data_IF_935458049754
#
_entry.id   IF_935458049754
#
_cell.length_a   1.000
_cell.length_b   1.000
_cell.length_c   1.000
_cell.angle_alpha   90.00
_cell.angle_beta   90.00
_cell.angle_gamma   90.00
#
_symmetry.space_group_name_H-M   'P 1'
#
loop_
_entity.id
_entity.type
_entity.pdbx_description
1 polymer ?
#
# COMPACT_ATOMS: atom_id res chain seq x y z
N UNK A 1 16.75 -12.48 -2.40
CA UNK A 1 15.62 -11.32 -2.62
C UNK A 1 16.00 -9.80 -2.71
N UNK A 2 15.46 -9.30 -4.27
CA UNK A 2 15.98 -7.95 -3.63
C UNK A 2 15.89 -6.72 -3.01
N UNK A 3 16.79 -6.16 -2.26
CA UNK A 3 17.07 -5.05 -1.50
C UNK A 3 15.35 -4.07 -1.45
N UNK A 4 15.62 -3.36 -2.97
CA UNK A 4 14.46 -2.76 -3.16
C UNK A 4 12.79 -3.25 -2.88
N UNK A 5 12.80 -4.74 -3.24
CA UNK A 5 11.63 -5.23 -2.64
C UNK A 5 11.53 -5.69 -1.37
N UNK A 6 12.60 -5.93 -0.21
CA UNK A 6 12.46 -6.08 1.03
C UNK A 6 12.03 -4.77 1.57
N UNK A 7 12.87 -3.70 0.59
CA UNK A 7 12.27 -2.68 1.60
C UNK A 7 10.38 -1.68 0.94
N UNK A 8 10.42 -2.01 0.08
CA UNK A 8 8.92 -1.77 -0.55
C UNK A 8 8.06 -2.53 0.37
N UNK A 9 8.23 -3.96 -0.01
CA UNK A 9 7.34 -5.06 1.32
C UNK A 9 7.43 -3.96 3.09
N UNK A 10 8.10 -3.50 3.35
CA UNK A 10 8.83 -3.56 5.00
C UNK A 10 7.48 -1.73 4.91
N UNK A 11 7.85 -1.26 4.52
CA UNK A 11 7.14 -0.15 4.02
C UNK A 11 5.73 -0.23 4.20
N UNK A 12 5.23 -1.05 3.27
CA UNK A 12 4.12 -1.24 2.93
C UNK A 12 3.39 -1.85 3.83
N UNK A 13 3.79 -2.98 4.84
CA UNK A 13 3.55 -3.50 5.87
C UNK A 13 3.38 -2.63 6.98
N UNK A 14 4.00 -1.29 6.98
CA UNK A 14 3.83 -0.59 8.05
C UNK A 14 2.67 0.22 7.93
N UNK A 15 2.29 0.61 6.59
CA UNK A 15 1.27 1.37 5.79
C UNK A 15 0.04 0.51 6.45
N UNK A 16 0.06 -0.93 6.09
CA UNK A 16 -1.00 -1.86 6.51
C UNK A 16 -1.33 -1.78 7.99
N UNK A 17 -0.20 -2.26 8.65
CA UNK A 17 -0.18 -2.12 9.86
C UNK A 17 -1.25 -0.62 10.30
N UNK A 18 -0.99 0.30 10.02
CA UNK A 18 -1.74 1.29 11.04
C UNK A 18 -2.56 1.42 10.45
N UNK A 19 -3.34 1.53 8.57
CA UNK A 19 -4.57 1.75 8.80
C UNK A 19 -5.41 0.51 8.71
N UNK A 20 -5.08 -0.83 8.73
CA UNK A 20 -5.83 -1.77 9.12
C UNK A 20 -6.05 -2.31 9.68
N UNK A 21 -4.53 -2.74 10.25
CA UNK A 21 -4.61 -3.29 11.56
C UNK A 21 -3.25 -4.68 11.57
N UNK A 22 -2.38 -5.01 12.25
CA UNK A 22 -1.28 -5.96 12.08
C UNK A 22 -1.97 -6.98 11.77
N UNK A 23 -3.08 -7.99 11.79
CA UNK A 23 -3.61 -8.93 11.46
C UNK A 23 -3.63 -8.98 10.05
N UNK A 24 -3.26 -7.85 9.22
CA UNK A 24 -3.79 -7.78 7.99
C UNK A 24 -2.23 -7.66 7.09
N UNK A 25 -1.37 -7.93 8.42
CA UNK A 25 0.32 -7.59 7.90
C UNK A 25 0.57 -9.12 6.93
N UNK A 26 -0.03 -10.28 7.02
CA UNK A 26 0.33 -11.71 6.17
C UNK A 26 -0.21 -11.32 4.58
N UNK A 27 -0.70 -10.24 4.24
CA UNK A 27 -1.16 -10.04 2.80
C UNK A 27 0.22 -9.25 2.18
N UNK A 28 1.05 -8.53 3.05
CA UNK A 28 2.22 -7.86 2.24
C UNK A 28 3.38 -8.91 2.31
N UNK A 29 3.42 -10.17 3.29
CA UNK A 29 4.42 -10.89 3.31
C UNK A 29 4.03 -12.16 2.12
N UNK A 30 2.76 -12.35 2.13
CA UNK A 30 2.21 -13.43 0.93
C UNK A 30 2.66 -12.67 -0.74
N UNK A 31 2.13 -11.42 -0.79
CA UNK A 31 2.07 -11.14 -1.99
C UNK A 31 3.78 -10.16 -2.62
N UNK A 32 4.32 -10.44 -1.30
CA UNK A 32 5.98 -10.52 -1.32
C UNK A 32 6.56 -11.64 -2.04
N UNK A 33 6.25 -12.76 -1.30
CA UNK A 33 6.92 -14.03 -1.97
C UNK A 33 5.94 -14.19 -3.49
N UNK A 34 5.17 -14.06 -3.66
CA UNK A 34 4.49 -14.09 -5.10
C UNK A 34 5.35 -13.53 -6.11
N UNK A 35 5.34 -12.10 -6.04
CA UNK A 35 6.48 -10.41 -6.53
C UNK A 35 7.67 -11.13 -6.61
N UNK A 36 8.68 -11.70 -5.52
CA UNK A 36 9.53 -12.23 -5.68
C UNK A 36 10.27 -13.16 -6.65
N UNK A 37 9.42 -13.90 -7.37
CA UNK A 37 9.74 -14.62 -8.26
C UNK A 37 9.64 -13.82 -9.75
N UNK A 38 9.21 -12.23 -9.83
CA UNK A 38 9.06 -11.23 -10.86
C UNK A 38 10.61 -10.69 -10.58
N UNK A 39 11.47 -11.17 -12.09
CA UNK A 39 12.11 -10.36 -11.87
C UNK A 39 12.48 -8.80 -12.90
N UNK A 40 11.61 -7.94 -12.28
CA UNK A 40 11.07 -6.59 -12.71
C UNK A 40 11.85 -5.49 -12.08
N UNK A 41 12.24 -4.03 -13.43
CA UNK A 41 12.80 -3.61 -12.01
C UNK A 41 11.74 -2.65 -11.61
N UNK A 42 10.74 -2.58 -11.73
CA UNK A 42 9.79 -1.52 -11.56
C UNK A 42 9.00 -2.84 -10.13
N UNK A 43 9.66 -3.22 -9.33
CA UNK A 43 9.13 -4.77 -8.65
C UNK A 43 8.38 -3.17 -7.41
N UNK A 44 8.52 -2.33 -6.63
CA UNK A 44 7.96 -1.86 -5.65
C UNK A 44 6.23 -1.39 -6.08
N UNK A 45 6.53 -1.21 -7.27
CA UNK A 45 4.98 -1.07 -8.18
C UNK A 45 4.02 -1.67 -8.41
N UNK A 46 5.05 -2.96 -8.75
CA UNK A 46 4.65 -4.17 -8.86
C UNK A 46 3.76 -4.93 -7.08
N UNK A 47 4.49 -5.02 -6.30
CA UNK A 47 3.97 -5.38 -4.98
C UNK A 47 2.85 -4.56 -4.86
N UNK A 48 2.75 -3.15 -4.81
CA UNK A 48 1.99 -2.51 -4.18
C UNK A 48 0.62 -2.97 -4.98
N UNK A 49 0.95 -3.02 -6.01
CA UNK A 49 -0.55 -3.19 -6.80
C UNK A 49 -0.87 -4.35 -6.49
N UNK A 50 0.00 -5.49 -6.53
CA UNK A 50 -0.75 -6.80 -5.60
C UNK A 50 -1.39 -6.45 -4.07
N UNK A 51 -0.83 -5.80 -3.52
CA UNK A 51 -1.34 -5.41 -2.10
C UNK A 51 -2.53 -4.70 -2.27
N UNK A 52 -2.71 -4.29 -3.00
CA UNK A 52 -3.57 -3.05 -3.06
C UNK A 52 -5.18 -3.57 -3.54
N UNK A 53 -4.69 -4.65 -4.57
CA UNK A 53 -5.93 -5.89 -5.27
C UNK A 53 -6.15 -6.78 -3.80
N UNK A 54 -5.29 -7.29 -3.33
CA UNK A 54 -5.70 -8.57 -2.12
C UNK A 54 -6.14 -7.80 -1.27
N UNK A 55 -5.87 -6.39 -0.59
CA UNK A 55 -6.37 -5.57 0.13
C UNK A 55 -8.02 -5.83 -0.15
N UNK A 56 -7.89 -4.73 -1.39
CA UNK A 56 -9.75 -4.74 -1.84
C UNK A 56 -10.30 -5.76 -1.43
N UNK A 57 -10.27 -6.75 -1.86
CA UNK A 57 -10.70 -8.16 -1.89
C UNK A 57 -11.10 -8.12 -0.98
N UNK A 58 -9.77 -8.63 0.49
CA UNK A 58 -9.96 -9.02 1.87
C UNK A 58 -11.15 -8.04 2.31
N UNK A 59 -10.79 -6.91 2.22
CA UNK A 59 -11.54 -6.09 3.14
C UNK A 59 -13.12 -5.55 2.58
N UNK A 60 -12.83 -5.77 1.24
CA UNK A 60 -13.97 -5.07 0.47
C UNK A 60 -14.31 -3.84 0.79
N UNK A 61 -13.10 -2.84 0.61
CA UNK A 61 -12.92 -1.92 0.52
C UNK A 61 -12.30 -0.82 -0.05
N UNK A 62 -12.05 0.01 -0.52
CA UNK A 62 -11.04 0.88 -0.55
C UNK A 62 -10.19 1.07 -0.21
N UNK A 63 -8.41 0.62 -0.61
CA UNK A 63 -7.42 0.99 0.06
C UNK A 63 -6.17 1.60 -0.73
N UNK A 64 -5.23 2.26 -0.46
CA UNK A 64 -5.63 3.42 0.67
C UNK A 64 -6.76 3.84 0.60
N UNK A 65 -7.70 4.13 1.22
CA UNK A 65 -8.83 5.45 1.15
C UNK A 65 -7.78 6.85 1.14
N UNK A 66 -8.11 7.45 0.16
CA UNK A 66 -8.14 9.31 0.10
C UNK A 66 -8.23 10.09 1.38
N UNK A 67 -7.25 10.33 2.29
CA UNK A 67 -7.65 11.23 3.49
C UNK A 67 -8.99 12.51 3.05
N UNK A 68 -8.56 13.03 1.73
CA UNK A 68 -9.47 14.12 1.31
C UNK A 68 -10.55 13.39 0.64
N UNK A 69 -10.86 12.45 0.17
CA UNK A 69 -11.86 11.68 -0.96
C UNK A 69 -11.90 10.40 -0.34
N UNK A 70 -12.52 9.68 0.39
CA UNK A 70 -13.00 8.36 0.77
C UNK A 70 -13.08 7.48 0.45
N UNK A 71 -13.78 7.77 -0.91
CA UNK A 71 -14.47 7.08 -1.63
C UNK A 71 -13.15 6.53 -3.04
N UNK A 72 -12.33 7.38 -3.04
CA UNK A 72 -11.12 7.00 -4.07
C UNK A 72 -9.90 6.48 -3.25
N UNK A 73 -9.45 5.60 -4.01
CA UNK A 73 -7.89 5.29 -3.68
C UNK A 73 -7.03 5.76 -3.98
N UNK A 74 -5.66 5.80 -2.93
CA UNK A 74 -4.52 6.77 -3.33
C UNK A 74 -3.76 5.90 -4.30
N UNK A 75 -3.25 6.56 -5.44
CA UNK A 75 -2.22 5.92 -6.28
C UNK A 75 -0.61 6.30 -5.98
N UNK A 76 0.12 4.91 -6.52
CA UNK A 76 1.37 4.67 -5.66
C UNK A 76 2.03 5.07 -6.41
N UNK A 77 3.19 6.24 -6.75
CA UNK A 77 3.98 6.65 -7.86
C UNK A 77 5.43 7.38 -7.40
N UNK A 78 6.84 6.62 -7.92
CA UNK A 78 7.66 7.46 -7.13
C UNK A 78 7.61 6.93 -5.44
N UNK A 79 7.60 6.15 -4.91
CA UNK A 79 7.49 6.04 -3.51
C UNK A 79 6.96 6.72 -2.74
N UNK A 80 5.31 7.09 -3.38
CA UNK A 80 4.72 7.98 -2.66
C UNK A 80 3.59 7.79 -3.38
N UNK A 81 2.52 7.92 -1.84
CA UNK A 81 0.56 7.88 -2.31
C UNK A 81 0.35 9.41 -2.56
N UNK A 82 -0.05 9.44 -3.70
CA UNK A 82 -0.97 10.44 -4.52
C UNK A 82 -2.10 10.85 -4.15
N UNK A 83 -3.02 11.61 -4.29
CA UNK A 83 -4.32 11.96 -4.40
C UNK A 83 -4.86 12.10 -6.03
N UNK A 84 -5.30 11.20 -6.42
CA UNK A 84 -5.95 11.72 -8.23
C UNK A 84 -6.48 12.79 -8.08
N UNK A 85 -7.35 13.42 -6.78
CA UNK A 85 -8.42 14.27 -7.17
C UNK A 85 -7.68 15.49 -7.64
N UNK A 86 -6.96 16.09 -6.72
CA UNK A 86 -6.40 16.91 -6.31
C UNK A 86 -4.77 17.15 -7.11
N UNK A 87 -4.26 15.85 -7.38
CA UNK A 87 -2.94 15.90 -7.70
C UNK A 87 -1.93 16.46 -6.64
N UNK A 88 -2.27 15.88 -5.26
CA UNK A 88 -1.60 16.15 -4.28
C UNK A 88 -0.66 14.97 -3.65
N UNK A 89 0.79 15.14 -3.24
CA UNK A 89 1.13 14.01 -2.51
C UNK A 89 0.96 14.10 -0.93
N UNK A 90 0.03 13.02 -0.72
CA UNK A 90 -0.51 12.61 0.55
C UNK A 90 0.83 12.03 1.36
N UNK A 91 1.48 11.02 1.23
CA UNK A 91 2.78 10.43 2.11
C UNK A 91 3.64 9.67 1.16
N UNK A 92 4.92 9.52 2.01
CA UNK A 92 5.74 8.55 1.45
C UNK A 92 5.18 7.33 1.88
N UNK A 93 5.64 6.33 0.87
CA UNK A 93 5.31 4.59 0.75
C UNK A 93 5.79 4.66 2.82
N UNK A 94 4.94 3.91 3.33
CA UNK A 94 5.07 3.86 4.91
C UNK A 94 5.01 4.90 5.84
N UNK A 95 4.71 5.67 5.42
CA UNK A 95 4.17 6.78 6.03
C UNK A 95 2.52 7.57 6.24
N UNK A 96 1.80 6.63 5.70
CA UNK A 96 0.12 6.66 5.67
C UNK A 96 -0.10 6.73 6.87
N UNK A 97 -0.81 7.32 7.20
CA UNK A 97 -1.18 7.85 9.16
C UNK A 97 -2.55 6.72 9.05
N UNK A 98 -2.68 6.80 10.42
CA UNK A 98 -3.89 6.06 10.84
C UNK A 98 -5.21 6.63 10.33
N UNK A 99 -6.39 6.26 9.99
CA UNK A 99 -7.11 6.64 9.72
C UNK A 99 -8.29 7.71 10.98
N UNK A 100 -8.44 8.57 11.13
CA UNK A 100 -9.29 9.71 12.33
C UNK A 100 -10.35 8.29 12.61
N UNK A 101 -10.19 8.72 14.31
CA UNK A 101 -11.17 7.99 14.84
C UNK A 101 -13.12 8.63 14.55
N UNK A 102 -13.32 6.79 14.25
CA UNK A 102 -14.38 7.22 13.71
C UNK A 102 -15.56 8.01 15.02
N UNK A 103 -16.72 8.64 14.89
CA UNK A 103 -17.34 8.90 16.25
C UNK A 103 -18.67 8.67 15.45
#
# INVERSE_FOLDING_TARGET
MRRDLIRAAQLLDRDVARTLGARHRKIVRFETSVVAILDRPDIDDVLVEHVQQTVHHTVNSTWPACPLHSKHPLWYEDGAWWCTQDHVRIAALGDLSAPPAQR
#
